data_IF_514158083001
#
_entry.id   IF_514158083001
#
_cell.length_a   1.000
_cell.length_b   1.000
_cell.length_c   1.000
_cell.angle_alpha   90.00
_cell.angle_beta   90.00
_cell.angle_gamma   90.00
#
_symmetry.space_group_name_H-M   'P 1'
#
loop_
_entity.id
_entity.type
_entity.pdbx_description
1 polymer ?
#
# COMPACT_ATOMS: atom_id res chain seq x y z
N UNK A 1 6.92 35.11 10.48
CA UNK A 1 5.98 35.12 8.89
C UNK A 1 6.22 33.65 8.54
N UNK A 2 5.19 32.65 8.69
CA UNK A 2 5.31 31.35 8.29
C UNK A 2 5.07 31.66 6.68
N UNK A 3 5.93 30.49 6.12
CA UNK A 3 5.71 30.13 5.05
C UNK A 3 5.41 28.97 5.00
N UNK A 4 4.27 28.21 5.12
CA UNK A 4 3.10 27.44 4.98
C UNK A 4 3.91 26.71 3.88
N UNK A 5 4.34 25.59 3.63
CA UNK A 5 4.41 24.45 2.33
C UNK A 5 3.14 24.51 1.98
N UNK A 6 2.93 25.24 1.25
CA UNK A 6 1.32 25.19 0.08
C UNK A 6 2.01 24.04 -0.65
N UNK A 7 1.70 23.05 -0.63
CA UNK A 7 1.99 21.61 -1.23
C UNK A 7 1.04 22.19 -2.47
N UNK A 8 1.79 21.91 -3.78
CA UNK A 8 1.14 22.39 -4.82
C UNK A 8 0.09 21.49 -5.19
N UNK A 9 -1.08 22.09 -5.07
CA UNK A 9 -2.17 21.56 -6.01
C UNK A 9 -2.30 21.03 -7.02
N UNK A 10 -2.13 19.28 -6.74
CA UNK A 10 -2.03 18.47 -7.96
C UNK A 10 -3.08 19.00 -9.05
N UNK A 11 -3.16 19.53 -10.29
CA UNK A 11 -4.05 20.14 -11.18
C UNK A 11 -4.72 18.54 -11.39
N UNK A 12 -5.87 18.63 -12.29
CA UNK A 12 -6.09 17.20 -13.05
C UNK A 12 -5.20 16.79 -14.49
N UNK A 13 -4.85 17.46 -14.57
CA UNK A 13 -3.76 17.47 -15.88
C UNK A 13 -2.42 16.93 -15.44
N UNK A 14 -1.74 17.51 -14.23
CA UNK A 14 -0.73 16.87 -13.35
C UNK A 14 -1.04 15.29 -12.72
N UNK A 15 -2.69 14.78 -12.87
CA UNK A 15 -2.80 13.58 -12.14
C UNK A 15 -2.86 12.34 -13.05
N UNK A 16 -3.07 12.86 -14.44
CA UNK A 16 -3.43 12.55 -16.16
C UNK A 16 -1.68 12.02 -16.38
N UNK A 17 -0.97 13.12 -16.48
CA UNK A 17 0.71 12.65 -16.43
C UNK A 17 0.94 11.80 -15.52
N UNK A 18 0.96 11.70 -14.63
CA UNK A 18 0.97 10.90 -13.15
C UNK A 18 0.99 9.55 -13.79
N UNK A 19 -0.53 9.54 -13.99
CA UNK A 19 -1.25 8.18 -14.46
C UNK A 19 -0.57 7.54 -15.82
N UNK A 20 -0.27 8.33 -16.54
CA UNK A 20 0.40 7.96 -17.88
C UNK A 20 1.90 7.59 -17.80
N UNK A 21 2.47 8.22 -16.95
CA UNK A 21 3.79 7.69 -16.32
C UNK A 21 3.82 6.69 -15.79
N UNK A 22 3.25 5.97 -15.33
CA UNK A 22 2.82 4.93 -13.86
C UNK A 22 2.63 3.65 -15.22
N UNK A 23 1.58 4.11 -16.09
CA UNK A 23 1.39 2.83 -17.33
C UNK A 23 2.42 2.77 -18.00
N UNK A 24 3.33 3.73 -18.41
CA UNK A 24 4.42 3.58 -19.20
C UNK A 24 5.86 2.98 -18.48
N UNK A 25 5.46 3.00 -17.34
CA UNK A 25 7.25 2.36 -16.59
C UNK A 25 7.23 1.19 -16.48
N UNK A 26 6.14 -0.21 -16.69
CA UNK A 26 6.26 -1.18 -17.00
C UNK A 26 6.09 -2.17 -15.53
N UNK A 27 5.94 -0.87 -14.49
CA UNK A 27 5.32 -1.78 -13.49
C UNK A 27 4.74 -2.63 -13.08
N UNK A 28 4.73 -3.73 -12.54
CA UNK A 28 3.20 -4.84 -12.37
C UNK A 28 2.08 -4.19 -11.77
N UNK A 29 0.88 -5.07 -11.84
CA UNK A 29 -0.19 -4.53 -10.94
C UNK A 29 0.35 -4.76 -9.78
N UNK A 30 0.88 -6.05 -9.38
CA UNK A 30 1.21 -6.24 -7.96
C UNK A 30 1.88 -5.39 -7.49
N UNK A 31 3.10 -5.04 -7.86
CA UNK A 31 4.16 -4.11 -7.36
C UNK A 31 3.26 -3.09 -6.95
N UNK A 32 2.84 -2.46 -8.03
CA UNK A 32 1.96 -0.88 -7.69
C UNK A 32 0.70 -1.38 -6.52
N UNK A 33 0.38 -2.19 -6.29
CA UNK A 33 -0.78 -3.03 -5.31
C UNK A 33 -0.42 -3.15 -3.97
N UNK A 34 0.76 -3.80 -3.94
CA UNK A 34 1.96 -3.79 -2.73
C UNK A 34 2.45 -2.39 -2.31
N UNK A 35 3.06 -1.62 -3.19
CA UNK A 35 3.43 -0.92 -2.41
C UNK A 35 2.73 0.14 -2.11
N UNK A 36 1.29 0.76 -2.40
CA UNK A 36 0.37 1.29 -2.25
C UNK A 36 -0.32 0.64 -0.53
N UNK A 37 -0.56 -0.39 -0.31
CA UNK A 37 -0.89 -1.66 0.41
C UNK A 37 0.30 -1.07 1.90
N UNK A 38 1.49 -1.20 1.63
CA UNK A 38 2.42 -1.31 2.43
C UNK A 38 2.64 0.06 3.15
N UNK A 39 2.35 1.22 1.91
CA UNK A 39 2.29 2.84 2.53
C UNK A 39 1.08 3.19 3.45
N UNK A 40 0.16 2.16 2.93
CA UNK A 40 -1.17 2.83 3.67
C UNK A 40 -1.41 1.69 5.18
N UNK A 41 -0.91 0.66 4.88
CA UNK A 41 -1.29 -0.72 6.31
C UNK A 41 -1.03 -0.29 7.59
N UNK A 42 -0.26 1.05 7.56
CA UNK A 42 0.00 1.72 9.35
C UNK A 42 -0.72 2.27 9.39
N UNK A 43 -1.67 2.65 9.03
CA UNK A 43 -2.86 3.55 9.47
C UNK A 43 -3.78 2.76 10.60
N UNK A 44 -4.01 3.64 12.11
CA UNK A 44 -4.61 3.42 12.45
C UNK A 44 -5.87 4.51 12.96
N UNK A 45 -7.05 4.05 12.70
CA UNK A 45 -8.14 5.05 12.75
C UNK A 45 -8.77 5.63 14.38
N UNK A 46 -7.91 4.75 14.80
CA UNK A 46 -7.93 5.22 16.54
C UNK A 46 -7.44 6.44 17.03
N UNK A 47 -6.33 7.13 16.33
CA UNK A 47 -5.39 8.01 16.38
C UNK A 47 -5.17 8.76 15.23
N UNK A 48 -5.72 8.56 14.23
CA UNK A 48 -5.30 9.16 12.29
C UNK A 48 -4.10 9.31 12.57
N UNK A 49 -2.91 8.11 12.79
CA UNK A 49 -1.83 8.33 12.51
C UNK A 49 -1.58 7.19 11.86
N UNK A 50 -0.35 7.38 11.37
CA UNK A 50 -0.01 6.27 10.52
C UNK A 50 -0.33 6.53 8.78
N UNK A 51 -0.46 5.91 7.78
CA UNK A 51 -1.01 6.09 6.22
C UNK A 51 0.33 6.09 5.44
N UNK A 52 -0.28 6.59 4.14
CA UNK A 52 0.14 7.03 2.98
C UNK A 52 0.96 8.63 2.93
N UNK A 53 0.03 9.14 4.02
CA UNK A 53 0.60 10.84 4.33
C UNK A 53 2.08 10.85 4.66
N UNK A 54 3.31 11.59 4.17
CA UNK A 54 4.75 11.50 4.55
C UNK A 54 5.85 10.38 3.61
N UNK A 55 4.73 9.31 2.82
CA UNK A 55 5.82 8.87 1.92
C UNK A 55 6.49 7.63 2.52
N UNK A 56 6.65 7.57 4.23
CA UNK A 56 7.54 7.18 5.05
C UNK A 56 7.89 5.53 4.78
N UNK A 57 7.19 4.72 4.17
CA UNK A 57 7.69 3.66 3.40
C UNK A 57 8.60 3.75 2.61
N UNK A 58 9.59 4.83 2.22
CA UNK A 58 10.54 5.25 1.47
C UNK A 58 11.84 5.64 2.69
N UNK A 59 11.42 5.45 4.05
CA UNK A 59 12.19 5.75 4.84
C UNK A 59 12.33 5.00 5.98
N UNK A 60 13.59 4.81 6.55
CA UNK A 60 14.12 3.97 8.14
C UNK A 60 12.93 4.57 9.20
N UNK A 61 12.60 3.14 9.87
CA UNK A 61 12.53 1.81 9.99
C UNK A 61 11.46 0.95 9.10
N UNK A 62 10.51 2.21 8.30
CA UNK A 62 9.31 1.43 7.58
C UNK A 62 9.76 0.68 6.15
N UNK A 63 11.06 1.35 5.43
CA UNK A 63 11.34 0.81 4.23
C UNK A 63 12.19 -0.87 4.34
N UNK A 64 12.55 -0.97 5.69
CA UNK A 64 13.85 -2.37 6.16
C UNK A 64 12.56 -3.54 6.62
N UNK A 65 11.28 -3.19 6.77
CA UNK A 65 10.27 -4.34 7.31
C UNK A 65 10.44 -5.27 5.84
N UNK A 66 11.10 -6.35 6.78
CA UNK A 66 10.83 -7.64 6.32
C UNK A 66 9.04 -8.27 5.63
N UNK A 67 8.05 -7.28 6.33
CA UNK A 67 6.66 -7.66 5.92
C UNK A 67 6.61 -6.82 4.59
N UNK A 68 7.28 -6.14 4.17
CA UNK A 68 7.36 -4.76 2.61
C UNK A 68 8.29 -5.46 1.68
N UNK A 69 8.81 -6.63 1.73
CA UNK A 69 9.90 -6.93 1.03
C UNK A 69 11.00 -6.06 0.69
N UNK A 70 11.72 -5.75 1.15
CA UNK A 70 12.62 -4.67 0.71
C UNK A 70 13.37 -4.43 -0.49
N UNK A 71 13.94 -5.27 -0.92
CA UNK A 71 14.71 -5.49 -2.00
C UNK A 71 12.81 -4.90 -3.74
N UNK A 72 12.45 -5.43 -3.55
CA UNK A 72 11.12 -5.54 -4.34
C UNK A 72 10.33 -4.06 -4.00
N UNK A 73 10.36 -4.01 -2.87
CA UNK A 73 9.74 -2.43 -2.77
C UNK A 73 10.89 -1.14 -3.01
N UNK A 74 11.91 -1.48 -2.85
CA UNK A 74 13.00 -0.62 -3.53
C UNK A 74 13.50 -0.69 -4.95
N UNK A 75 13.24 -1.48 -5.79
CA UNK A 75 13.06 -1.43 -7.13
C UNK A 75 11.96 -0.44 -7.68
N UNK A 76 10.98 -0.90 -6.74
CA UNK A 76 9.60 -0.02 -7.05
C UNK A 76 9.59 1.65 -6.76
N UNK A 77 9.94 1.78 -5.40
CA UNK A 77 9.96 3.32 -5.03
C UNK A 77 11.13 3.90 -5.63
N UNK A 78 12.13 3.13 -6.51
CA UNK A 78 13.09 4.04 -7.54
C UNK A 78 12.45 4.38 -8.78
N UNK A 79 11.51 3.69 -9.33
CA UNK A 79 10.66 3.98 -10.48
C UNK A 79 9.98 5.04 -9.72
N UNK A 80 9.09 4.96 -8.75
CA UNK A 80 7.88 5.94 -8.65
C UNK A 80 8.68 7.32 -7.85
N UNK A 81 9.82 7.21 -7.59
CA UNK A 81 10.52 8.58 -7.16
C UNK A 81 10.53 9.64 -8.25
N UNK A 82 11.04 8.90 -9.25
CA UNK A 82 11.42 9.26 -10.59
C UNK A 82 10.34 9.76 -11.35
N UNK A 83 9.39 9.28 -11.50
CA UNK A 83 7.97 9.46 -11.83
C UNK A 83 7.40 10.93 -11.28
N UNK A 84 7.73 10.73 -9.37
CA UNK A 84 7.43 12.43 -8.63
C UNK A 84 8.20 13.23 -8.96
N UNK A 85 9.31 12.94 -9.22
CA UNK A 85 10.16 14.21 -9.70
C UNK A 85 9.72 15.07 -11.08
N UNK A 86 9.58 13.99 -11.66
CA UNK A 86 9.58 14.38 -13.13
C UNK A 86 7.96 15.14 -12.93
N UNK A 87 7.09 14.59 -12.57
CA UNK A 87 5.56 15.36 -12.61
C UNK A 87 5.42 16.50 -11.52
N UNK A 88 6.38 16.52 -10.58
CA UNK A 88 6.09 17.77 -9.43
C UNK A 88 5.25 17.18 -8.09
N UNK A 89 4.93 16.12 -8.53
CA UNK A 89 3.98 15.97 -7.91
C UNK A 89 4.55 15.02 -6.54
N UNK A 90 3.99 14.77 -5.02
CA UNK A 90 4.49 14.15 -4.04
C UNK A 90 4.73 12.64 -4.52
N UNK A 91 5.88 11.92 -3.44
CA UNK A 91 6.35 10.58 -3.38
C UNK A 91 4.32 9.85 -3.07
N UNK A 92 4.15 10.52 -1.92
CA UNK A 92 3.01 9.78 -1.16
C UNK A 92 1.52 9.68 -2.17
N UNK A 93 1.56 10.84 -2.92
CA UNK A 93 0.40 10.56 -3.86
C UNK A 93 0.72 10.17 -5.25
N UNK A 94 1.80 9.86 -5.92
CA UNK A 94 2.26 9.01 -6.66
C UNK A 94 2.19 7.60 -6.43
N UNK A 95 2.58 7.03 -5.35
CA UNK A 95 2.05 6.19 -4.50
C UNK A 95 0.70 5.47 -5.00
N UNK A 96 -0.15 6.84 -4.13
CA UNK A 96 -1.51 6.06 -3.99
C UNK A 96 -2.35 6.20 -5.52
N UNK A 97 -1.91 7.08 -6.03
CA UNK A 97 -1.85 6.98 -7.67
C UNK A 97 -1.78 5.68 -8.17
N UNK A 98 -0.73 4.96 -8.04
CA UNK A 98 0.29 4.00 -8.54
C UNK A 98 -1.17 2.80 -8.07
N UNK A 99 -1.13 2.32 -6.75
CA UNK A 99 -2.61 1.70 -6.13
C UNK A 99 -3.99 1.85 -6.93
N UNK A 100 -4.24 2.80 -6.96
CA UNK A 100 -5.70 3.22 -7.76
C UNK A 100 -5.76 2.79 -9.02
N UNK A 101 -4.39 3.26 -9.77
CA UNK A 101 -4.33 2.97 -11.24
C UNK A 101 -4.56 1.30 -11.72
N UNK A 102 -3.93 0.65 -10.84
CA UNK A 102 -3.54 -0.51 -10.87
C UNK A 102 -4.87 -1.51 -10.59
N UNK A 103 -5.15 -1.24 -9.71
CA UNK A 103 -6.74 -1.12 -9.76
C UNK A 103 -7.73 -1.30 -10.49
N UNK A 104 -7.69 0.09 -11.53
CA UNK A 104 -8.43 0.41 -12.35
C UNK A 104 -7.83 -0.23 -13.62
N UNK A 105 -6.97 -0.63 -14.03
CA UNK A 105 -6.44 -1.72 -15.22
C UNK A 105 -6.81 -3.05 -14.97
N UNK A 106 -6.64 -3.83 -13.77
CA UNK A 106 -7.15 -4.77 -13.38
C UNK A 106 -8.67 -5.15 -13.60
N UNK A 107 -9.58 -3.92 -13.43
CA UNK A 107 -11.19 -4.01 -13.41
C UNK A 107 -11.45 -4.03 -14.82
N UNK A 108 -10.12 -3.27 -15.53
CA UNK A 108 -10.32 -3.43 -17.07
C UNK A 108 -10.58 -4.39 -17.66
N UNK A 109 -9.49 -5.06 -17.32
CA UNK A 109 -8.91 -6.29 -18.39
C UNK A 109 -9.77 -7.51 -17.70
N UNK A 110 -10.62 -7.02 -16.74
CA UNK A 110 -11.88 -8.25 -16.12
C UNK A 110 -13.37 -7.80 -17.00
N UNK A 111 -13.19 -6.41 -17.83
CA UNK A 111 -14.16 -6.10 -18.25
C UNK A 111 -15.00 -4.90 -18.33
N UNK A 112 -14.84 -4.40 -16.70
CA UNK A 112 -15.31 -3.70 -15.58
C UNK A 112 -14.68 -2.29 -16.02
N UNK A 113 -15.21 -1.03 -16.31
CA UNK A 113 -14.92 0.35 -16.48
C UNK A 113 -15.15 1.21 -15.15
N UNK A 114 -14.34 1.54 -13.96
CA UNK A 114 -14.02 1.93 -13.03
C UNK A 114 -13.41 3.39 -12.56
N UNK A 115 -13.51 4.16 -12.01
CA UNK A 115 -12.84 5.28 -11.90
C UNK A 115 -12.48 5.60 -10.01
N UNK A 116 -11.59 4.79 -9.84
CA UNK A 116 -11.37 5.55 -7.98
C UNK A 116 -11.26 6.77 -8.20
N UNK A 117 -11.67 6.93 -6.98
CA UNK A 117 -11.61 8.68 -6.45
C UNK A 117 -10.21 8.86 -5.37
N UNK A 118 -9.23 9.62 -6.10
CA UNK A 118 -8.75 10.74 -5.40
C UNK A 118 -8.53 11.53 -4.19
N UNK A 119 -7.94 11.81 -2.73
CA UNK A 119 -8.14 12.50 -1.85
C UNK A 119 -5.92 13.00 -2.31
N UNK A 120 -6.30 13.90 -2.76
CA UNK A 120 -4.90 14.45 -3.19
C UNK A 120 -4.23 15.41 -1.70
N UNK A 121 -3.42 15.93 -2.07
CA UNK A 121 -2.23 16.89 -1.00
C UNK A 121 -1.26 16.47 -0.28
N UNK A 122 -1.28 14.74 -0.09
CA UNK A 122 -0.37 14.15 0.71
C UNK A 122 1.01 15.26 0.31
N UNK A 123 1.74 14.94 1.61
CA UNK A 123 3.36 15.67 0.88
C UNK A 123 4.32 14.69 1.85
N UNK A 124 5.45 14.62 1.28
CA UNK A 124 6.67 13.52 1.57
C UNK A 124 7.07 14.24 3.26
N UNK A 125 7.54 13.51 3.57
CA UNK A 125 7.94 13.51 4.92
C UNK A 125 9.77 13.45 4.65
N UNK A 126 10.75 14.13 5.88
CA UNK A 126 12.10 13.48 5.81
C UNK A 126 12.47 12.69 7.12
N UNK A 127 13.31 12.34 6.80
CA UNK A 127 13.56 11.05 8.08
C UNK A 127 13.49 11.84 9.23
N UNK A 128 14.51 12.94 9.56
CA UNK A 128 14.18 14.06 10.57
C UNK A 128 12.92 14.12 11.23
N UNK A 129 11.63 14.60 10.32
CA UNK A 129 10.39 14.13 10.87
C UNK A 129 9.52 12.58 10.85
N UNK A 130 10.28 11.79 10.98
CA UNK A 130 10.35 10.44 11.22
C UNK A 130 10.67 10.24 12.78
N UNK A 131 9.84 10.10 13.56
CA UNK A 131 10.18 9.37 15.07
C UNK A 131 10.40 7.95 14.90
N UNK A 132 11.94 7.63 14.75
CA UNK A 132 12.27 6.29 13.97
C UNK A 132 11.57 5.48 15.87
N UNK A 133 11.86 5.88 17.13
CA UNK A 133 11.57 4.75 17.69
C UNK A 133 9.90 4.49 17.84
N UNK A 134 9.14 5.49 17.83
CA UNK A 134 7.75 5.42 18.01
C UNK A 134 7.25 4.49 16.93
N UNK A 135 7.96 4.81 15.62
CA UNK A 135 7.79 3.97 14.49
C UNK A 135 7.82 2.52 14.20
N UNK A 136 9.34 2.21 14.91
CA UNK A 136 9.29 0.58 14.88
C UNK A 136 8.39 0.29 15.58
N UNK A 137 7.43 0.31 16.55
CA UNK A 137 6.31 -0.58 17.65
C UNK A 137 5.23 -0.60 16.15
N UNK A 138 5.23 0.09 15.31
CA UNK A 138 4.17 -0.13 14.07
C UNK A 138 4.56 -1.02 13.31
N UNK A 139 6.19 -2.10 13.29
CA UNK A 139 6.24 -2.95 12.21
C UNK A 139 5.47 -4.08 12.68
N UNK A 140 4.54 -4.95 11.42
CA UNK A 140 3.71 -5.70 11.65
C UNK A 140 4.05 -6.96 12.27
N UNK A 141 3.62 -7.75 13.42
CA UNK A 141 3.59 -9.41 13.59
C UNK A 141 3.06 -10.11 12.68
N UNK A 142 2.26 -9.54 11.58
CA UNK A 142 1.46 -10.48 10.74
C UNK A 142 1.00 -9.43 9.69
N UNK A 143 0.89 -9.69 8.39
CA UNK A 143 -0.03 -9.01 7.32
C UNK A 143 -1.04 -10.15 6.81
N UNK A 144 -1.67 -10.54 7.39
CA UNK A 144 -2.79 -11.80 6.48
C UNK A 144 -3.67 -11.10 5.49
N UNK A 145 -3.38 -10.01 5.07
CA UNK A 145 -4.11 -9.59 3.78
C UNK A 145 -3.35 -10.03 2.50
N UNK A 146 -1.67 -10.05 2.96
CA UNK A 146 -0.79 -10.08 1.89
C UNK A 146 -0.43 -11.67 2.53
N UNK A 147 -0.77 -12.54 3.16
CA UNK A 147 -0.46 -13.50 4.29
C UNK A 147 0.84 -13.81 4.12
N UNK A 148 1.26 -13.11 5.03
CA UNK A 148 2.63 -12.87 5.63
C UNK A 148 2.91 -12.93 7.03
N UNK A 149 3.42 -13.76 7.82
CA UNK A 149 3.79 -13.59 8.83
C UNK A 149 5.66 -13.58 9.57
N UNK A 150 6.12 -13.03 10.56
CA UNK A 150 6.95 -13.27 11.50
C UNK A 150 7.22 -14.38 11.98
N UNK A 151 6.48 -14.81 12.25
CA UNK A 151 6.48 -15.92 13.47
C UNK A 151 6.71 -15.43 14.70
N UNK A 152 6.61 -14.30 14.96
CA UNK A 152 6.61 -14.05 16.44
C UNK A 152 5.78 -13.65 17.09
N UNK A 153 4.80 -13.72 16.54
CA UNK A 153 3.13 -13.64 17.37
C UNK A 153 2.89 -15.00 18.07
N UNK A 154 2.22 -15.18 19.23
CA UNK A 154 0.86 -15.90 19.56
C UNK A 154 -0.17 -15.86 19.33
N UNK A 155 -0.39 -15.46 18.40
CA UNK A 155 -2.09 -14.71 18.13
C UNK A 155 -2.04 -15.65 16.96
N UNK A 156 -2.76 -16.08 16.47
CA UNK A 156 -3.43 -17.06 15.23
C UNK A 156 -3.52 -15.05 13.83
N UNK A 157 -2.86 -16.30 12.62
CA UNK A 157 -3.52 -15.10 11.38
C UNK A 157 -4.73 -14.44 11.73
N UNK A 158 -5.94 -15.10 11.82
CA UNK A 158 -7.25 -14.46 11.82
C UNK A 158 -7.13 -13.70 12.68
N UNK A 159 -6.77 -13.64 14.25
CA UNK A 159 -7.03 -12.59 15.30
C UNK A 159 -5.93 -11.32 14.37
N UNK A 160 -5.12 -11.52 14.05
CA UNK A 160 -4.09 -10.39 13.74
C UNK A 160 -4.82 -9.84 12.70
N UNK A 161 -5.26 -10.45 11.54
CA UNK A 161 -6.22 -9.88 10.53
C UNK A 161 -7.62 -8.96 11.09
N UNK A 162 -8.40 -9.63 12.28
CA UNK A 162 -9.23 -8.78 12.67
C UNK A 162 -9.17 -7.60 13.44
N UNK A 163 -7.57 -7.57 13.56
CA UNK A 163 -7.42 -6.56 14.46
C UNK A 163 -6.72 -5.39 13.70
N UNK A 164 -6.01 -5.84 12.94
CA UNK A 164 -5.54 -4.95 11.64
C UNK A 164 -6.90 -4.09 10.86
N UNK A 165 -7.69 -4.74 10.80
CA UNK A 165 -8.79 -4.32 10.04
C UNK A 165 -9.41 -3.68 10.96
N UNK A 166 -9.63 -3.61 12.09
CA UNK A 166 -10.24 -2.80 13.42
C UNK A 166 -9.10 -1.53 13.03
N UNK A 167 -7.89 -1.92 13.04
CA UNK A 167 -7.20 -0.64 13.03
C UNK A 167 -7.48 0.23 11.63
N UNK A 168 -7.71 -0.37 10.74
CA UNK A 168 -8.26 0.41 9.49
C UNK A 168 -9.32 0.79 9.34
N UNK A 169 -9.97 0.68 10.60
CA UNK A 169 -11.61 0.73 10.34
C UNK A 169 -12.68 0.14 9.31
N UNK A 170 -12.24 -1.00 8.79
CA UNK A 170 -12.73 -2.06 7.81
C UNK A 170 -13.98 -2.83 8.48
N UNK A 171 -14.53 -2.87 8.10
CA UNK A 171 -15.92 -3.96 8.13
C UNK A 171 -15.76 -5.26 7.64
N UNK A 172 -16.35 -6.37 8.02
CA UNK A 172 -15.99 -8.13 8.05
C UNK A 172 -16.01 -8.40 6.15
N UNK A 173 -17.35 -7.50 5.42
CA UNK A 173 -17.54 -7.60 4.20
C UNK A 173 -15.86 -6.56 3.62
N UNK A 174 -15.90 -5.68 3.51
CA UNK A 174 -14.61 -4.85 3.49
C UNK A 174 -13.42 -5.75 3.63
N UNK A 175 -13.27 -6.30 4.64
CA UNK A 175 -12.07 -6.98 5.32
C UNK A 175 -11.95 -8.49 4.08
N UNK A 176 -12.93 -9.07 3.51
CA UNK A 176 -13.03 -9.89 3.11
C UNK A 176 -12.82 -9.85 1.23
N UNK A 177 -13.02 -8.72 1.62
CA UNK A 177 -12.88 -7.85 -0.33
C UNK A 177 -11.37 -7.31 -0.42
N UNK A 178 -11.14 -6.82 0.53
CA UNK A 178 -9.63 -6.47 0.62
C UNK A 178 -8.43 -7.82 0.33
N UNK A 179 -8.67 -8.69 1.74
CA UNK A 179 -8.22 -10.30 1.59
C UNK A 179 -8.08 -10.98 -0.14
N UNK A 180 -9.44 -10.98 -0.13
CA UNK A 180 -9.72 -11.50 -1.93
C UNK A 180 -8.83 -10.63 -2.87
N UNK A 181 -8.87 -9.30 -2.98
CA UNK A 181 -8.63 -8.60 -3.72
C UNK A 181 -6.69 -8.81 -3.90
N UNK A 182 -6.37 -8.74 -2.66
CA UNK A 182 -4.83 -8.81 -2.72
C UNK A 182 -4.53 -10.27 -3.20
N UNK A 183 -5.18 -10.80 -3.06
CA UNK A 183 -4.86 -12.31 -3.82
C UNK A 183 -5.23 -12.77 -5.36
N UNK A 184 -6.03 -11.87 -5.72
CA UNK A 184 -6.61 -11.99 -7.25
C UNK A 184 -5.59 -10.65 -7.76
N UNK A 185 -5.24 -9.79 -7.46
CA UNK A 185 -4.00 -9.02 -8.17
C UNK A 185 -2.60 -9.69 -7.68
N UNK A 186 -2.11 -10.94 -6.97
CA UNK A 186 -1.03 -10.87 -6.98
C UNK A 186 0.21 -10.08 -6.23
N UNK A 187 -0.79 -9.63 -5.04
CA UNK A 187 0.13 -8.68 -3.95
C UNK A 187 0.14 -9.51 -2.22
N UNK A 188 0.17 -10.97 -2.60
CA UNK A 188 0.87 -11.45 -2.00
C UNK A 188 2.11 -11.66 -1.68
N UNK A 189 2.75 -11.93 -0.59
CA UNK A 189 4.19 -11.63 0.03
C UNK A 189 5.12 -12.97 -1.07
N UNK A 190 6.00 -12.68 -1.13
CA UNK A 190 6.50 -13.84 -2.13
C UNK A 190 7.43 -15.25 -1.48
N UNK A 191 7.35 -14.69 -0.54
CA UNK A 191 7.98 -15.81 0.45
C UNK A 191 7.02 -16.82 0.82
N UNK A 192 5.40 -16.79 0.97
CA UNK A 192 4.64 -17.56 1.64
C UNK A 192 4.17 -18.58 0.68
N UNK A 193 4.65 -19.92 1.05
CA UNK A 193 3.84 -20.92 0.48
C UNK A 193 2.77 -21.40 0.95
N UNK A 194 1.40 -20.64 0.79
CA UNK A 194 0.11 -20.61 1.27
C UNK A 194 -0.90 -21.76 0.56
N UNK A 195 -0.10 -22.82 0.72
CA UNK A 195 -0.93 -24.38 -0.07
C UNK A 195 -2.00 -24.51 0.85
N UNK A 196 -2.25 -23.94 2.22
CA UNK A 196 -3.08 -24.18 3.17
C UNK A 196 -4.41 -23.93 3.62
N UNK A 197 -4.19 -22.48 3.04
CA UNK A 197 -5.90 -21.66 3.11
C UNK A 197 -6.98 -21.49 2.33
N UNK A 198 -6.75 -22.03 0.90
CA UNK A 198 -7.21 -21.98 0.12
C UNK A 198 -7.51 -23.27 -1.21
N UNK A 199 -7.65 -24.41 -0.56
CA UNK A 199 -8.25 -25.90 -1.18
C UNK A 199 -9.48 -25.27 -1.27
N UNK A 200 -10.36 -25.02 -2.48
CA UNK A 200 -11.53 -25.43 -2.68
C UNK A 200 -12.02 -26.73 -2.09
N UNK A 201 -12.98 -26.05 -1.32
CA UNK A 201 -14.14 -27.41 -0.70
C UNK A 201 -14.03 -28.42 -1.62
N UNK A 202 -13.98 -29.01 -2.08
CA UNK A 202 -14.59 -30.00 -3.44
C UNK A 202 -16.05 -30.49 -2.64
N UNK A 203 -16.73 -30.45 -3.43
CA UNK A 203 -18.21 -30.73 -3.13
C UNK A 203 -18.11 -32.23 -2.85
N UNK A 204 -19.02 -32.51 -2.12
CA UNK A 204 -18.94 -33.76 -1.70
C UNK A 204 -19.98 -34.79 -3.07
N UNK A 205 -19.50 -35.46 -3.47
CA UNK A 205 -20.26 -36.55 -3.77
C UNK A 205 -20.75 -37.48 -3.62
#
# INVERSE_FOLDING_TARGET
>A
IWKGLVGSEMCIRDRNDVKAKISSSGLSISDRVAVAWDSAKTFRNSDLRGGANGARISLSPQKDWDANEPERLSKTLSILKTIALDTGASLADTIVIAGNLAIEEAAKAAGYSISIPLVKGRGDASQEMTDVNSFSNLEPAADAFRNWSSGKSKSSPEELMVDQAQLLGLTAPEMTVLLGGMRVLGANHINLSLIHISEPTRPFH
#
